data_IF_788552196645
#
_entry.id   IF_788552196645
#
_cell.length_a   1.000
_cell.length_b   1.000
_cell.length_c   1.000
_cell.angle_alpha   90.00
_cell.angle_beta   90.00
_cell.angle_gamma   90.00
#
_symmetry.space_group_name_H-M   'P 1'
#
loop_
_entity.id
_entity.type
_entity.pdbx_description
1 polymer ?
#
# COMPACT_ATOMS: atom_id res chain seq x y z
N UNK A 1 30.99 1.91 -3.91
CA UNK A 1 30.77 1.97 -2.24
C UNK A 1 30.46 3.79 -2.14
N UNK A 2 30.94 3.95 -2.37
CA UNK A 2 30.95 5.88 -2.74
C UNK A 2 29.61 6.45 -3.38
N UNK A 3 29.86 6.02 -4.72
CA UNK A 3 28.88 6.40 -5.76
C UNK A 3 27.61 5.79 -5.52
N UNK A 4 27.48 4.59 -4.75
CA UNK A 4 25.83 4.60 -4.33
C UNK A 4 25.55 5.20 -3.26
N UNK A 5 26.64 5.44 -2.22
CA UNK A 5 26.16 6.18 -0.84
C UNK A 5 25.76 7.77 -1.62
N UNK A 6 26.36 8.46 -2.15
CA UNK A 6 26.23 9.48 -3.12
C UNK A 6 24.85 9.85 -3.65
N UNK A 7 24.18 9.02 -4.46
CA UNK A 7 23.27 8.66 -5.05
C UNK A 7 22.27 8.81 -4.06
N UNK A 8 22.30 7.91 -2.79
CA UNK A 8 21.25 7.88 -1.94
C UNK A 8 21.07 9.36 -1.39
N UNK A 9 21.70 9.74 -1.38
CA UNK A 9 21.88 11.07 -0.26
C UNK A 9 21.27 12.04 -1.04
N UNK A 10 21.37 12.66 -2.55
CA UNK A 10 20.93 13.10 -3.60
C UNK A 10 19.32 12.31 -4.32
N UNK A 11 19.01 11.44 -3.95
CA UNK A 11 17.92 10.70 -4.08
C UNK A 11 16.86 10.95 -2.64
N UNK A 12 17.94 11.06 -1.68
CA UNK A 12 16.74 11.36 -0.55
C UNK A 12 16.41 13.13 -0.69
N UNK A 13 16.88 13.67 -0.68
CA UNK A 13 17.09 14.94 -0.91
C UNK A 13 15.83 15.50 -2.12
N UNK A 14 15.96 15.06 -3.10
CA UNK A 14 14.69 15.28 -4.39
C UNK A 14 13.72 14.48 -3.74
N UNK A 15 13.19 13.56 -3.15
CA UNK A 15 12.41 12.82 -2.30
C UNK A 15 11.99 13.50 -1.22
N UNK A 16 12.72 14.14 -0.16
CA UNK A 16 12.02 15.15 0.78
C UNK A 16 11.42 16.85 0.00
N UNK A 17 11.88 17.05 -0.82
CA UNK A 17 11.94 18.06 -1.44
C UNK A 17 10.07 17.77 -2.14
N UNK A 18 10.65 16.47 -3.09
CA UNK A 18 8.67 16.41 -3.61
C UNK A 18 7.66 15.74 -2.25
N UNK A 19 8.14 15.36 -1.61
CA UNK A 19 6.79 15.90 -0.32
C UNK A 19 6.64 16.25 0.02
N UNK A 20 7.69 17.30 0.20
CA UNK A 20 7.33 18.72 0.65
C UNK A 20 6.16 19.61 -0.82
N UNK A 21 6.47 19.25 -1.95
CA UNK A 21 5.40 19.21 -2.84
C UNK A 21 4.36 18.73 -3.05
N UNK A 22 4.11 17.66 -3.00
CA UNK A 22 3.83 17.16 -3.16
C UNK A 22 2.14 16.73 -2.13
N UNK A 23 2.48 16.84 -0.90
CA UNK A 23 1.72 16.91 0.25
C UNK A 23 0.31 18.40 0.35
N UNK A 24 0.80 19.30 0.07
CA UNK A 24 -0.38 20.50 0.16
C UNK A 24 -0.92 19.89 -1.01
N UNK A 25 -0.51 19.42 -2.38
CA UNK A 25 -1.12 19.72 -3.93
C UNK A 25 -2.73 18.21 -3.75
N UNK A 26 -2.31 17.41 -2.56
CA UNK A 26 -3.01 16.25 -2.07
C UNK A 26 -3.77 16.39 -1.02
N UNK A 27 -4.10 17.77 -0.62
CA UNK A 27 -5.37 18.30 0.41
C UNK A 27 -4.67 18.08 2.07
N UNK A 28 -3.37 18.22 2.04
CA UNK A 28 -3.05 18.14 3.13
C UNK A 28 -3.07 16.94 4.26
N UNK A 29 -3.00 15.41 3.76
CA UNK A 29 -3.99 14.68 4.51
C UNK A 29 -2.57 14.05 5.72
N UNK A 30 -3.11 13.66 7.34
CA UNK A 30 -2.68 13.81 8.57
C UNK A 30 -1.17 12.96 8.03
N UNK A 31 -0.33 13.01 8.43
CA UNK A 31 1.45 12.51 8.26
C UNK A 31 1.09 11.35 9.36
N UNK A 32 0.45 10.30 9.54
CA UNK A 32 -0.04 9.13 10.37
C UNK A 32 -0.12 8.37 9.41
N UNK A 33 0.21 6.82 9.79
CA UNK A 33 -0.17 5.76 9.15
C UNK A 33 -1.61 5.39 8.61
N UNK A 34 -1.87 5.17 7.64
CA UNK A 34 -0.87 4.83 6.36
C UNK A 34 -1.10 5.97 5.52
N UNK A 35 -1.59 7.59 5.44
CA UNK A 35 -1.43 8.26 4.95
C UNK A 35 -0.43 8.64 4.59
N UNK A 36 0.96 8.99 6.08
CA UNK A 36 2.23 9.32 5.49
C UNK A 36 3.43 8.34 4.32
N UNK A 37 2.54 7.44 4.21
CA UNK A 37 3.11 6.07 3.72
C UNK A 37 2.65 6.67 2.21
N UNK A 38 1.51 6.97 1.30
CA UNK A 38 0.87 7.38 0.51
C UNK A 38 1.28 8.83 0.06
N UNK A 39 2.00 9.93 1.08
CA UNK A 39 2.01 10.76 0.23
C UNK A 39 3.49 10.78 -0.04
N UNK A 40 4.36 9.84 0.72
CA UNK A 40 5.74 9.64 0.65
C UNK A 40 6.23 8.34 -0.54
N UNK A 41 5.05 7.62 -0.79
CA UNK A 41 5.48 7.15 -1.71
C UNK A 41 4.82 7.78 -3.48
N UNK A 42 3.55 8.24 -3.40
CA UNK A 42 3.39 9.16 -4.59
C UNK A 42 4.58 10.46 -4.50
N UNK A 43 5.31 10.95 -4.23
CA UNK A 43 6.44 11.82 -3.67
C UNK A 43 7.54 10.93 -4.76
N UNK A 44 7.63 9.48 -4.03
CA UNK A 44 9.09 8.36 -4.57
C UNK A 44 8.78 8.35 -6.27
N UNK A 45 6.83 7.74 -6.64
CA UNK A 45 6.57 7.54 -7.72
C UNK A 45 6.95 8.98 -8.72
N UNK A 46 6.26 9.85 -8.38
CA UNK A 46 6.79 11.21 -8.97
C UNK A 46 8.38 11.29 -9.67
N UNK A 47 9.17 11.14 -8.29
CA UNK A 47 10.49 11.48 -8.31
C UNK A 47 11.26 10.56 -9.75
N UNK A 48 10.61 8.96 -9.76
CA UNK A 48 11.28 7.95 -10.48
C UNK A 48 10.29 8.16 -11.92
N UNK A 49 9.34 9.17 -12.02
CA UNK A 49 8.48 9.32 -13.63
C UNK A 49 9.47 10.61 -14.25
N UNK A 50 9.89 11.18 -13.36
CA UNK A 50 10.48 12.80 -13.51
C UNK A 50 12.22 12.24 -14.24
N UNK A 51 12.82 11.21 -13.39
CA UNK A 51 14.11 10.78 -13.83
C UNK A 51 13.60 10.03 -15.28
N UNK A 52 12.84 9.53 -15.43
CA UNK A 52 12.58 8.67 -16.78
C UNK A 52 12.15 10.12 -18.00
N UNK A 53 12.21 10.99 -17.87
CA UNK A 53 11.61 12.12 -18.85
C UNK A 53 9.91 12.38 -18.75
N UNK A 54 9.23 11.85 -17.73
CA UNK A 54 7.59 11.53 -17.72
C UNK A 54 7.62 12.84 -16.76
N UNK A 55 5.99 13.47 -16.80
CA UNK A 55 5.39 14.38 -15.70
C UNK A 55 5.25 13.83 -14.86
N UNK A 56 5.45 14.80 -13.62
CA UNK A 56 4.18 14.57 -12.10
C UNK A 56 3.21 14.18 -12.76
N UNK A 57 3.00 13.19 -11.98
CA UNK A 57 1.26 12.71 -11.32
C UNK A 57 1.31 11.44 -12.73
N UNK A 58 2.35 11.44 -13.26
CA UNK A 58 1.65 10.37 -14.77
C UNK A 58 1.84 8.77 -13.65
N UNK A 59 1.94 8.44 -12.78
CA UNK A 59 1.51 7.13 -12.09
C UNK A 59 0.98 7.76 -10.36
N UNK A 60 -0.16 7.36 -10.30
CA UNK A 60 -1.08 7.11 -8.94
C UNK A 60 -1.51 5.96 -8.51
N UNK A 61 -0.68 5.03 -7.50
CA UNK A 61 -1.70 3.96 -7.49
C UNK A 61 -3.07 4.11 -7.28
N UNK A 62 -4.03 3.35 -6.78
CA UNK A 62 -5.07 3.14 -6.73
C UNK A 62 -5.71 3.49 -4.94
N UNK A 63 -4.99 2.70 -4.11
CA UNK A 63 -4.89 3.24 -2.98
C UNK A 63 -4.73 4.74 -2.29
N UNK A 64 -3.84 5.28 -3.27
CA UNK A 64 -3.32 6.86 -3.38
C UNK A 64 -4.54 7.72 -3.74
N UNK A 65 -5.56 7.38 -4.61
CA UNK A 65 -6.56 7.85 -5.58
C UNK A 65 -7.57 7.78 -4.81
N UNK A 66 -7.87 6.66 -3.81
CA UNK A 66 -8.90 6.62 -2.88
C UNK A 66 -8.99 7.56 -1.37
N UNK A 67 -7.67 7.76 -1.32
CA UNK A 67 -7.44 9.04 -0.22
C UNK A 67 -8.00 10.18 -0.93
N UNK A 68 -7.13 10.10 -2.05
CA UNK A 68 -7.54 11.67 -2.68
C UNK A 68 -9.11 11.66 -2.74
N UNK A 69 -9.66 10.81 -3.72
CA UNK A 69 -11.00 10.79 -4.11
C UNK A 69 -11.67 11.13 -2.25
N UNK A 70 -11.23 11.02 -1.28
CA UNK A 70 -11.86 10.91 -0.19
C UNK A 70 -12.94 9.82 -0.08
N UNK A 71 -12.51 8.67 -0.03
CA UNK A 71 -13.11 7.67 0.02
C UNK A 71 -13.08 7.07 1.76
N UNK A 72 -11.58 7.28 2.09
CA UNK A 72 -10.92 6.75 3.30
C UNK A 72 -11.09 8.33 3.96
N UNK A 73 -11.88 9.33 4.10
CA UNK A 73 -12.31 10.45 4.93
C UNK A 73 -11.90 11.87 4.09
N UNK A 74 -12.70 12.17 4.60
CA UNK A 74 -12.74 14.25 4.46
C UNK A 74 -10.85 14.48 4.30
N UNK A 75 -10.25 15.15 3.11
CA UNK A 75 -8.96 16.00 3.59
C UNK A 75 -9.01 17.64 4.01
N UNK A 76 -8.36 17.49 4.71
CA UNK A 76 -8.07 19.17 5.22
C UNK A 76 -8.08 20.26 4.74
N UNK A 77 -7.45 20.31 3.66
CA UNK A 77 -7.39 21.12 2.64
C UNK A 77 -7.50 21.03 1.31
N UNK A 78 -7.84 22.07 0.44
CA UNK A 78 -8.05 21.97 -1.09
C UNK A 78 -6.96 20.87 -1.61
N UNK A 79 -7.85 20.01 -2.87
CA UNK A 79 -6.75 19.38 -3.94
C UNK A 79 -6.22 20.68 -4.78
N UNK A 80 -5.40 20.31 -5.22
CA UNK A 80 -4.72 21.25 -6.23
C UNK A 80 -5.35 21.29 -7.75
N UNK A 81 -5.63 22.23 -8.78
CA UNK A 81 -6.11 22.27 -9.68
C UNK A 81 -5.98 20.52 -10.96
N UNK A 82 -4.48 20.59 -10.71
CA UNK A 82 -3.94 19.75 -11.65
C UNK A 82 -4.55 17.97 -11.46
N UNK A 83 -4.47 17.97 -9.88
CA UNK A 83 -5.30 16.51 -9.10
C UNK A 83 -6.52 16.52 -9.75
N UNK A 84 -7.37 17.01 -9.62
CA UNK A 84 -8.74 17.74 -10.23
C UNK A 84 -8.84 16.96 -11.56
N UNK A 85 -8.20 18.03 -12.24
CA UNK A 85 -8.25 17.47 -13.92
C UNK A 85 -7.75 16.22 -14.16
N UNK A 86 -7.11 15.67 -13.57
CA UNK A 86 -6.19 14.35 -14.04
C UNK A 86 -7.35 13.45 -13.87
N UNK A 87 -7.76 13.42 -12.20
CA UNK A 87 -9.33 12.88 -11.91
C UNK A 87 -10.16 12.64 -12.22
N UNK A 88 -10.53 13.89 -13.36
CA UNK A 88 -11.35 14.02 -14.27
C UNK A 88 -11.14 13.36 -15.60
N UNK A 89 -10.24 13.15 -16.11
CA UNK A 89 -9.83 12.90 -17.11
C UNK A 89 -9.54 10.79 -17.42
N UNK A 90 -9.17 10.79 -15.87
CA UNK A 90 -9.57 9.09 -15.53
C UNK A 90 -10.75 8.99 -15.43
N UNK A 91 -11.96 9.17 -15.34
CA UNK A 91 -13.16 9.06 -15.51
C UNK A 91 -13.51 8.93 -14.09
N UNK A 92 -12.17 9.43 -12.48
CA UNK A 92 -12.35 9.36 -11.32
C UNK A 92 -13.70 9.88 -10.60
N UNK A 93 -14.37 9.88 -9.70
CA UNK A 93 -15.49 10.06 -9.03
C UNK A 93 -15.08 10.45 -7.57
N UNK A 94 -15.49 11.66 -7.19
CA UNK A 94 -14.87 11.82 -6.33
C UNK A 94 -16.23 11.71 -4.97
N UNK A 95 -15.81 11.13 -3.75
CA UNK A 95 -16.98 10.23 -2.84
C UNK A 95 -17.57 11.54 -1.96
N UNK A 96 -19.09 11.46 -1.81
CA UNK A 96 -19.22 12.64 -0.71
C UNK A 96 -20.41 11.78 0.03
N UNK A 97 -20.21 10.11 0.18
CA UNK A 97 -20.60 9.79 1.42
C UNK A 97 -20.24 10.00 2.77
N UNK A 98 -20.49 9.06 3.50
CA UNK A 98 -20.01 8.40 4.56
C UNK A 98 -18.91 7.46 4.62
N UNK A 99 -17.82 8.19 4.54
CA UNK A 99 -16.30 6.93 4.67
C UNK A 99 -16.74 5.76 5.21
N UNK A 100 -17.31 5.54 6.08
CA UNK A 100 -17.85 4.31 6.49
C UNK A 100 -18.66 3.30 5.71
N UNK A 101 -19.48 3.44 5.09
CA UNK A 101 -20.29 3.19 4.20
C UNK A 101 -18.96 2.14 3.31
N UNK A 102 -18.02 2.73 3.43
CA UNK A 102 -16.92 1.90 1.82
C UNK A 102 -16.17 0.34 2.79
N UNK A 103 -16.77 0.42 4.56
CA UNK A 103 -15.81 -0.47 5.28
C UNK A 103 -17.19 -1.25 6.02
N UNK A 104 -17.66 -2.10 5.41
CA UNK A 104 -18.83 -2.57 5.47
C UNK A 104 -18.01 -3.42 6.42
N UNK A 105 -19.24 -4.24 8.01
CA UNK A 105 -18.63 -5.04 8.86
C UNK A 105 -17.95 -6.69 7.82
N UNK A 106 -16.86 -6.64 8.04
CA UNK A 106 -16.30 -8.45 7.43
C UNK A 106 -16.88 -9.32 8.26
N UNK A 107 -17.07 -9.33 9.94
CA UNK A 107 -16.96 -10.33 10.54
C UNK A 107 -18.05 -11.68 9.79
N UNK A 108 -19.21 -11.04 9.77
CA UNK A 108 -20.22 -11.41 8.96
C UNK A 108 -19.77 -12.77 7.71
N UNK A 109 -19.23 -12.04 6.94
CA UNK A 109 -18.83 -12.34 5.74
C UNK A 109 -17.56 -13.52 6.10
N UNK A 110 -16.84 -13.23 6.64
CA UNK A 110 -15.85 -13.94 7.19
C UNK A 110 -16.25 -14.92 7.73
N UNK A 111 -17.24 -15.49 8.96
CA UNK A 111 -17.82 -16.47 9.66
C UNK A 111 -18.45 -17.45 8.56
N UNK A 112 -19.20 -16.76 7.97
CA UNK A 112 -19.65 -17.93 6.45
C UNK A 112 -18.82 -18.79 5.28
N UNK A 113 -17.53 -17.56 5.09
CA UNK A 113 -16.92 -18.40 4.44
C UNK A 113 -16.13 -19.34 5.56
N UNK A 114 -15.92 -19.02 6.58
CA UNK A 114 -15.17 -20.11 7.65
C UNK A 114 -16.03 -21.45 7.82
N UNK A 115 -17.20 -21.47 7.58
CA UNK A 115 -18.16 -22.25 7.64
C UNK A 115 -18.40 -23.24 6.56
N UNK A 116 -18.29 -22.32 5.58
CA UNK A 116 -18.47 -23.27 3.90
C UNK A 116 -17.01 -23.67 3.44
N UNK A 117 -16.07 -23.74 4.56
CA UNK A 117 -14.39 -23.95 4.56
C UNK A 117 -14.21 -25.46 5.37
N UNK A 118 -15.15 -25.43 6.70
CA UNK A 118 -15.46 -26.15 7.89
C UNK A 118 -14.26 -25.65 8.56
N UNK A 119 -13.97 -24.18 9.01
CA UNK A 119 -12.88 -24.12 9.19
C UNK A 119 -13.48 -23.64 11.16
N UNK A 120 -13.02 -24.43 12.10
CA UNK A 120 -13.40 -23.90 13.25
C UNK A 120 -12.72 -22.30 13.63
N UNK A 121 -13.92 -21.77 14.20
CA UNK A 121 -13.67 -20.50 14.12
C UNK A 121 -13.25 -19.79 15.67
N UNK A 122 -12.62 -20.91 16.77
CA UNK A 122 -12.13 -20.63 18.18
C UNK A 122 -13.04 -20.64 19.06
N UNK A 123 -12.64 -21.02 20.28
CA UNK A 123 -13.55 -20.40 21.46
C UNK A 123 -13.50 -19.26 21.84
N UNK A 124 -12.89 -18.37 21.56
CA UNK A 124 -12.84 -16.93 21.48
C UNK A 124 -12.97 -16.09 20.20
N UNK A 125 -12.97 -16.60 18.89
CA UNK A 125 -13.69 -16.18 17.64
C UNK A 125 -12.03 -15.60 17.17
N UNK A 126 -10.98 -16.07 18.03
CA UNK A 126 -9.62 -15.65 17.40
C UNK A 126 -9.41 -15.80 15.84
N UNK A 127 -9.39 -16.96 15.19
CA UNK A 127 -9.20 -17.43 14.45
C UNK A 127 -9.87 -16.80 13.31
N UNK A 128 -11.68 -16.21 13.55
CA UNK A 128 -12.31 -15.35 12.37
C UNK A 128 -11.83 -13.90 12.78
N UNK A 129 -11.07 -13.55 13.51
CA UNK A 129 -10.32 -11.99 14.08
C UNK A 129 -9.31 -12.57 12.46
N UNK A 130 -8.44 -13.57 13.14
CA UNK A 130 -7.24 -13.37 12.01
C UNK A 130 -7.22 -13.69 10.75
N UNK A 131 -8.57 -14.47 10.21
CA UNK A 131 -8.89 -14.44 8.87
C UNK A 131 -9.82 -12.85 8.56
N UNK A 132 -10.51 -12.17 8.78
CA UNK A 132 -10.94 -11.21 8.81
C UNK A 132 -9.66 -9.97 8.84
N UNK A 133 -9.08 -9.92 8.97
CA UNK A 133 -7.05 -9.13 9.47
C UNK A 133 -6.66 -9.20 8.23
N UNK A 134 -6.06 -10.94 8.05
CA UNK A 134 -5.31 -11.31 7.07
C UNK A 134 -5.80 -12.10 6.10
N UNK A 135 -6.58 -12.40 5.36
CA UNK A 135 -7.00 -13.33 4.71
C UNK A 135 -6.40 -13.88 3.67
N UNK A 136 -5.55 -13.58 2.80
CA UNK A 136 -4.74 -14.23 1.88
C UNK A 136 -3.43 -15.11 2.89
N UNK A 137 -2.66 -14.44 4.06
CA UNK A 137 -2.03 -14.96 4.56
C UNK A 137 -2.72 -15.86 5.89
N UNK A 138 -3.94 -16.16 5.64
CA UNK A 138 -5.10 -16.52 6.67
C UNK A 138 -4.94 -18.16 5.65
N UNK A 139 -5.53 -17.93 4.28
CA UNK A 139 -5.58 -18.95 3.90
C UNK A 139 -4.48 -19.57 3.36
N UNK A 140 -2.95 -18.89 3.24
CA UNK A 140 -1.95 -19.52 2.80
C UNK A 140 -1.41 -20.22 3.50
N UNK A 141 -1.45 -20.24 4.88
CA UNK A 141 -1.06 -20.96 6.76
C UNK A 141 -2.21 -22.06 6.47
N UNK A 142 -3.47 -21.94 6.48
CA UNK A 142 -5.01 -23.09 6.67
C UNK A 142 -4.34 -23.97 5.61
N UNK A 143 -4.61 -23.84 4.22
CA UNK A 143 -3.95 -24.36 2.90
C UNK A 143 -2.64 -25.80 2.67
N UNK A 144 -1.52 -24.95 4.02
CA UNK A 144 -0.15 -25.17 4.34
C UNK A 144 0.54 -24.84 3.22
N UNK A 145 0.08 -23.75 2.14
CA UNK A 145 1.07 -23.03 1.32
C UNK A 145 1.80 -21.85 2.06
N UNK A 146 1.69 -21.44 2.48
CA UNK A 146 2.71 -20.94 2.94
C UNK A 146 3.84 -21.75 3.77
N UNK A 147 3.68 -23.05 4.34
CA UNK A 147 4.73 -23.80 4.73
C UNK A 147 5.63 -24.73 4.05
N UNK A 148 4.90 -24.60 2.58
CA UNK A 148 5.71 -25.18 1.43
C UNK A 148 6.49 -23.41 0.91
N UNK A 149 6.08 -22.53 0.81
CA UNK A 149 6.34 -21.51 0.14
C UNK A 149 7.27 -20.85 1.31
N UNK A 150 7.84 -21.05 2.49
CA UNK A 150 9.08 -20.85 3.10
C UNK A 150 10.10 -22.14 3.36
N UNK A 151 9.81 -22.72 3.10
CA UNK A 151 10.69 -24.46 2.93
C UNK A 151 11.33 -23.83 1.52
N UNK A 152 10.79 -23.44 0.64
CA UNK A 152 11.70 -23.24 -0.57
C UNK A 152 12.49 -21.92 -0.11
N UNK A 153 11.97 -21.20 0.57
CA UNK A 153 12.42 -19.71 0.49
C UNK A 153 14.26 -19.75 1.00
N UNK A 154 13.63 -20.77 2.28
CA UNK A 154 15.32 -20.99 2.98
C UNK A 154 15.97 -22.28 2.47
N UNK A 155 15.39 -22.74 1.34
CA UNK A 155 16.64 -23.71 0.58
C UNK A 155 16.97 -23.01 -0.42
N UNK A 156 16.50 -22.08 -1.04
CA UNK A 156 16.93 -21.43 -1.67
C UNK A 156 18.38 -20.34 -1.09
N UNK A 157 17.61 -19.33 0.15
CA UNK A 157 19.06 -18.47 0.71
C UNK A 157 20.28 -19.76 1.04
N UNK A 158 19.67 -21.00 1.23
CA UNK A 158 21.01 -21.70 1.87
C UNK A 158 22.00 -22.05 0.70
N UNK A 159 21.16 -22.05 -0.28
CA UNK A 159 21.89 -23.08 -1.96
C UNK A 159 22.79 -21.32 -1.92
N UNK A 160 22.38 -19.82 -2.06
CA UNK A 160 22.45 -18.73 -2.35
C UNK A 160 24.06 -18.58 -1.13
N UNK A 161 24.06 -18.87 -0.31
CA UNK A 161 24.69 -18.88 1.02
C UNK A 161 25.99 -19.82 0.49
N UNK A 162 25.62 -20.82 0.26
CA UNK A 162 26.76 -21.77 -0.36
C UNK A 162 27.42 -21.60 -1.31
N UNK A 163 26.61 -20.69 -2.44
CA UNK A 163 27.36 -20.37 -3.08
C UNK A 163 27.98 -18.87 -3.70
N UNK A 164 27.85 -18.34 -2.52
CA UNK A 164 28.47 -16.80 -2.03
C UNK A 164 29.63 -17.12 -1.27
N UNK A 165 30.20 -18.28 -0.69
CA UNK A 165 30.75 -18.71 0.21
C UNK A 165 32.11 -19.75 -0.91
N UNK A 166 31.95 -19.37 -2.04
CA UNK A 166 32.99 -20.41 -2.69
C UNK A 166 34.34 -19.35 -3.13
N UNK A 167 35.27 -19.15 -2.89
CA UNK A 167 36.52 -18.35 -3.44
C UNK A 167 36.42 -18.21 -4.81
#
# INVERSE_FOLDING_TARGET
VRRQRQMCIRDRIKLFDEVAYVWPRVGYPPLVTPFSQYVKNLALMNVMQMEKGKARWSMIADDIWDMILGKAGRLPGPLAPEIIEKAQAEGRKFFEGNPQDNYPDALDKYRKLMNEKQWEVGEDEEELFEYAMHPAQYEAYRSGKAKVEFKADVAKRKAEKANAGKP
#
